data_IF_969192467275
#
_entry.id   IF_969192467275
#
_cell.length_a   1.000
_cell.length_b   1.000
_cell.length_c   1.000
_cell.angle_alpha   90.00
_cell.angle_beta   90.00
_cell.angle_gamma   90.00
#
_symmetry.space_group_name_H-M   'P 1'
#
loop_
_entity.id
_entity.type
_entity.pdbx_description
1 polymer ?
#
# COMPACT_ATOMS: atom_id res chain seq x y z
N UNK A 1 -35.86 5.41 24.12
CA UNK A 1 -34.60 4.55 23.70
C UNK A 1 -34.17 5.01 21.86
N UNK A 2 -33.79 5.97 21.67
CA UNK A 2 -33.90 6.45 20.22
C UNK A 2 -31.80 7.35 20.12
N UNK A 3 -31.16 6.64 20.90
CA UNK A 3 -29.76 7.04 20.18
C UNK A 3 -28.53 6.05 19.90
N UNK A 4 -29.37 4.78 19.36
CA UNK A 4 -28.40 3.98 18.75
C UNK A 4 -27.80 3.71 17.18
N UNK A 5 -28.40 5.09 16.36
CA UNK A 5 -28.10 4.97 14.98
C UNK A 5 -27.63 6.15 14.88
N UNK A 6 -27.34 7.40 15.49
CA UNK A 6 -25.95 8.38 15.63
C UNK A 6 -25.29 7.63 14.76
N UNK A 7 -24.83 8.26 13.87
CA UNK A 7 -23.70 8.06 12.90
C UNK A 7 -22.76 9.19 13.62
N UNK A 8 -21.77 8.64 14.42
CA UNK A 8 -20.37 9.29 15.16
C UNK A 8 -19.83 10.65 14.03
N UNK A 9 -19.70 11.89 14.79
CA UNK A 9 -19.34 12.76 13.88
C UNK A 9 -17.68 12.31 13.72
N UNK A 10 -17.03 11.28 13.84
CA UNK A 10 -15.55 10.43 13.29
C UNK A 10 -16.19 9.53 12.34
N UNK A 11 -16.95 9.47 12.32
CA UNK A 11 -17.73 8.66 11.27
C UNK A 11 -18.00 8.94 9.90
N UNK A 12 -18.55 10.19 9.83
CA UNK A 12 -18.71 11.29 9.12
C UNK A 12 -17.67 11.73 8.19
N UNK A 13 -16.82 12.17 9.04
CA UNK A 13 -15.54 12.43 8.13
C UNK A 13 -14.21 11.16 8.11
N UNK A 14 -14.46 9.93 8.67
CA UNK A 14 -14.40 8.77 7.85
C UNK A 14 -14.99 8.85 6.44
N UNK A 15 -15.95 8.88 6.40
CA UNK A 15 -17.01 8.36 4.96
C UNK A 15 -16.62 9.79 4.40
N UNK A 16 -16.52 11.65 4.98
CA UNK A 16 -16.21 12.05 3.26
C UNK A 16 -14.96 11.93 3.10
N UNK A 17 -13.77 11.55 3.62
CA UNK A 17 -12.51 11.59 2.90
C UNK A 17 -12.75 10.41 1.73
N UNK A 18 -13.25 9.10 2.04
CA UNK A 18 -13.31 7.77 1.47
C UNK A 18 -14.11 8.41 0.11
N UNK A 19 -15.27 9.30 0.39
CA UNK A 19 -16.16 9.79 -0.82
C UNK A 19 -15.25 10.06 -1.54
N UNK A 20 -14.92 11.44 -1.21
CA UNK A 20 -14.26 12.49 -1.60
C UNK A 20 -12.80 11.68 -2.98
N UNK A 21 -12.64 10.60 -2.07
CA UNK A 21 -11.10 10.13 -3.17
C UNK A 21 -11.42 9.15 -4.45
N UNK A 22 -13.98 8.89 -3.94
CA UNK A 22 -14.28 8.01 -5.20
C UNK A 22 -14.32 9.15 -6.12
N UNK A 23 -14.98 10.23 -6.02
CA UNK A 23 -15.17 11.10 -6.90
C UNK A 23 -14.12 12.10 -7.67
N UNK A 24 -12.78 12.24 -6.78
CA UNK A 24 -11.31 12.83 -7.36
C UNK A 24 -11.03 11.73 -8.85
N UNK A 25 -11.16 10.11 -8.35
CA UNK A 25 -11.38 9.13 -9.52
C UNK A 25 -12.50 9.08 -10.52
N UNK A 26 -13.50 9.78 -10.46
CA UNK A 26 -14.42 9.68 -11.18
C UNK A 26 -13.82 10.99 -12.75
N UNK A 27 -13.75 12.12 -11.78
CA UNK A 27 -13.11 13.45 -12.20
C UNK A 27 -11.79 13.00 -13.34
N UNK A 28 -10.80 12.42 -12.75
CA UNK A 28 -9.75 12.56 -13.96
C UNK A 28 -10.16 11.15 -14.83
N UNK A 29 -11.52 10.54 -14.91
CA UNK A 29 -12.10 10.09 -15.57
C UNK A 29 -12.07 10.73 -16.70
N UNK A 30 -12.95 11.37 -16.58
CA UNK A 30 -14.07 12.17 -17.57
C UNK A 30 -13.19 13.41 -18.32
N UNK A 31 -11.79 13.82 -18.18
CA UNK A 31 -11.56 14.11 -19.67
C UNK A 31 -11.78 15.11 -20.43
N UNK A 32 -12.60 15.80 -20.24
CA UNK A 32 -13.10 17.00 -21.08
C UNK A 32 -13.92 18.13 -20.34
N UNK A 33 -13.86 18.43 -19.13
CA UNK A 33 -14.37 19.73 -18.43
C UNK A 33 -13.42 20.72 -17.68
N UNK A 34 -12.76 21.69 -17.74
CA UNK A 34 -12.00 22.75 -16.80
C UNK A 34 -12.98 22.92 -15.91
N UNK A 35 -14.00 23.55 -16.89
CA UNK A 35 -15.12 24.24 -15.82
C UNK A 35 -15.56 22.49 -14.72
N UNK A 36 -16.21 21.81 -14.99
CA UNK A 36 -16.53 20.35 -14.20
C UNK A 36 -15.45 20.49 -13.29
N UNK A 37 -14.41 20.44 -13.54
CA UNK A 37 -13.25 20.50 -12.16
C UNK A 37 -12.57 21.39 -11.38
N UNK A 38 -13.47 22.52 -12.03
CA UNK A 38 -13.34 24.04 -11.15
C UNK A 38 -14.53 24.10 -10.36
N UNK A 39 -15.62 23.61 -10.77
CA UNK A 39 -16.85 23.67 -9.59
C UNK A 39 -16.36 22.45 -8.47
N UNK A 40 -16.21 21.05 -8.78
CA UNK A 40 -16.12 20.27 -7.72
C UNK A 40 -14.37 20.90 -7.02
N UNK A 41 -13.69 21.24 -7.40
CA UNK A 41 -12.32 22.17 -6.55
C UNK A 41 -13.16 23.08 -5.62
N UNK A 42 -14.60 24.23 -6.09
CA UNK A 42 -14.70 24.86 -5.28
C UNK A 42 -15.96 24.05 -4.12
N UNK A 43 -16.55 23.18 -4.59
CA UNK A 43 -17.44 22.42 -3.51
C UNK A 43 -16.63 21.68 -2.87
N UNK A 44 -15.39 21.07 -2.80
CA UNK A 44 -14.32 20.73 -1.89
C UNK A 44 -14.35 21.39 -0.89
N UNK A 45 -13.79 22.58 -1.39
CA UNK A 45 -13.52 23.67 -0.19
C UNK A 45 -14.27 23.88 0.62
N UNK A 46 -15.90 24.32 -0.27
CA UNK A 46 -16.96 24.54 1.12
C UNK A 46 -17.55 23.07 1.56
N UNK A 47 -16.69 22.09 1.07
CA UNK A 47 -17.23 20.54 1.92
C UNK A 47 -16.03 20.77 3.60
N UNK A 48 -15.23 21.15 2.99
CA UNK A 48 -13.59 20.94 4.03
C UNK A 48 -14.27 21.89 4.82
N UNK A 49 -15.19 22.97 4.35
CA UNK A 49 -15.14 24.49 5.66
C UNK A 49 -16.50 23.77 6.42
N UNK A 50 -17.11 23.18 6.15
CA UNK A 50 -18.34 22.69 6.99
C UNK A 50 -18.06 23.06 8.60
N UNK A 51 -19.10 23.51 9.14
CA UNK A 51 -19.48 23.17 10.58
C UNK A 51 -19.57 22.01 11.17
N UNK A 52 -19.12 21.35 12.45
CA UNK A 52 -19.92 19.89 13.41
C UNK A 52 -21.32 19.84 13.01
N UNK A 53 -22.23 20.83 13.03
CA UNK A 53 -23.33 21.08 12.65
C UNK A 53 -23.83 20.73 11.52
N UNK A 54 -23.06 20.38 9.91
CA UNK A 54 -23.25 20.74 8.74
C UNK A 54 -22.81 19.18 8.16
N UNK A 55 -21.97 18.96 9.21
CA UNK A 55 -21.27 17.41 8.80
C UNK A 55 -21.87 16.33 8.24
N UNK A 56 -23.66 15.94 8.88
CA UNK A 56 -24.46 14.98 8.16
C UNK A 56 -24.46 15.85 6.35
N UNK A 57 -25.24 16.70 6.83
CA UNK A 57 -25.52 17.98 5.15
C UNK A 57 -24.45 17.80 4.54
N UNK A 58 -22.78 17.81 4.31
CA UNK A 58 -22.27 18.13 4.17
C UNK A 58 -21.47 16.33 3.10
N UNK A 59 -21.86 15.19 4.54
CA UNK A 59 -21.49 14.26 3.20
C UNK A 59 -23.26 13.96 2.61
N UNK A 60 -24.01 14.41 2.37
CA UNK A 60 -25.31 14.08 1.62
C UNK A 60 -24.97 14.89 0.41
N UNK A 61 -24.56 15.95 0.51
CA UNK A 61 -24.52 16.98 -0.62
C UNK A 61 -23.12 16.69 -1.47
N UNK A 62 -22.27 15.82 -0.57
CA UNK A 62 -20.94 15.23 -1.74
C UNK A 62 -21.71 13.92 -2.06
N UNK A 63 -21.94 12.91 -1.48
CA UNK A 63 -23.22 11.30 -2.45
C UNK A 63 -23.94 12.44 -3.44
N UNK A 64 -24.77 13.40 -3.57
CA UNK A 64 -25.44 13.90 -4.53
C UNK A 64 -24.62 14.71 -5.66
N UNK A 65 -22.96 14.98 -5.62
CA UNK A 65 -22.31 15.14 -5.93
C UNK A 65 -21.57 14.14 -6.95
N UNK A 66 -21.73 13.17 -6.42
CA UNK A 66 -20.88 11.84 -6.74
C UNK A 66 -21.67 11.02 -7.70
N UNK A 67 -23.25 11.17 -7.48
CA UNK A 67 -24.52 10.53 -8.05
C UNK A 67 -24.53 11.21 -9.53
N UNK A 68 -24.42 12.46 -9.43
CA UNK A 68 -24.60 13.32 -10.58
C UNK A 68 -23.32 12.78 -11.40
N UNK A 69 -21.98 13.03 -11.32
CA UNK A 69 -21.01 12.61 -11.90
C UNK A 69 -20.78 11.78 -12.64
N UNK A 70 -21.35 10.73 -11.78
CA UNK A 70 -21.29 9.09 -11.92
C UNK A 70 -22.45 8.99 -13.15
N UNK A 71 -23.54 9.25 -12.71
CA UNK A 71 -25.01 9.06 -13.71
C UNK A 71 -24.71 9.84 -14.85
N UNK A 72 -24.58 11.27 -14.67
CA UNK A 72 -25.08 11.90 -16.07
C UNK A 72 -23.49 12.88 -16.53
N UNK A 73 -22.23 12.56 -15.96
CA UNK A 73 -21.12 12.92 -16.70
C UNK A 73 -20.97 14.10 -16.55
N UNK A 74 -21.71 14.87 -15.46
CA UNK A 74 -22.14 16.53 -15.48
C UNK A 74 -22.88 17.01 -14.01
N UNK A 75 -22.61 17.61 -13.49
CA UNK A 75 -22.96 18.62 -12.55
C UNK A 75 -24.02 19.42 -12.94
N UNK A 76 -25.69 19.49 -12.29
CA UNK A 76 -26.64 19.99 -12.07
C UNK A 76 -27.27 20.64 -10.65
N UNK A 77 -27.97 21.34 -10.87
CA UNK A 77 -28.54 21.75 -9.70
C UNK A 77 -28.39 20.91 -8.02
N UNK A 78 -27.39 21.32 -7.27
CA UNK A 78 -27.28 22.96 -6.58
C UNK A 78 -25.87 22.94 -6.98
N UNK A 79 -25.32 22.37 -7.55
CA UNK A 79 -24.22 22.60 -7.89
C UNK A 79 -23.28 23.86 -8.80
N UNK A 80 -24.07 23.80 -9.88
CA UNK A 80 -24.38 24.57 -10.74
C UNK A 80 -24.71 26.52 -10.77
N UNK A 81 -25.71 26.39 -9.70
CA UNK A 81 -26.03 27.79 -9.50
C UNK A 81 -25.06 28.49 -8.37
N UNK A 82 -24.22 29.22 -8.53
CA UNK A 82 -22.99 30.26 -7.98
C UNK A 82 -23.78 30.61 -6.51
N UNK A 83 -24.62 31.54 -6.40
CA UNK A 83 -25.53 31.55 -5.00
C UNK A 83 -25.84 31.14 -4.23
N UNK A 84 -25.61 29.60 -4.44
CA UNK A 84 -25.75 28.11 -3.76
C UNK A 84 -24.07 27.88 -2.88
N UNK A 85 -23.30 28.56 -3.40
CA UNK A 85 -21.46 28.25 -2.80
C UNK A 85 -21.95 29.49 -1.45
N UNK A 86 -22.58 30.09 -1.17
CA UNK A 86 -22.62 31.28 0.17
C UNK A 86 -23.74 30.44 0.89
N UNK A 87 -24.68 29.85 0.40
CA UNK A 87 -25.77 28.99 1.67
C UNK A 87 -25.46 27.99 2.55
N UNK A 88 -26.20 28.17 3.84
CA UNK A 88 -25.43 26.81 4.71
C UNK A 88 -25.52 25.43 4.22
N UNK A 89 -25.03 24.49 4.46
CA UNK A 89 -25.12 23.32 3.39
C UNK A 89 -26.71 22.76 4.04
N UNK A 90 -26.76 22.81 5.32
CA UNK A 90 -28.33 22.39 5.65
C UNK A 90 -29.45 22.61 5.00
N UNK A 91 -29.54 24.15 4.57
CA UNK A 91 -30.09 24.98 3.56
C UNK A 91 -30.15 23.95 2.21
N UNK A 92 -29.28 23.85 2.00
CA UNK A 92 -29.15 22.75 0.48
C UNK A 92 -29.30 21.71 0.33
N UNK A 93 -29.20 20.84 1.75
CA UNK A 93 -29.69 19.95 1.58
C UNK A 93 -31.02 19.51 1.16
N UNK A 94 -31.88 20.56 2.34
CA UNK A 94 -33.20 20.83 2.34
C UNK A 94 -33.59 20.83 0.66
N UNK A 95 -33.11 21.99 -0.01
CA UNK A 95 -33.51 22.23 -0.90
C UNK A 95 -33.31 21.13 -1.73
N UNK A 96 -32.52 20.34 -1.86
CA UNK A 96 -32.32 19.73 -2.99
C UNK A 96 -33.23 18.18 -2.59
N UNK A 97 -33.46 18.04 -1.56
CA UNK A 97 -34.56 17.14 -1.07
C UNK A 97 -36.11 17.89 -1.60
N UNK A 98 -37.02 18.72 -1.23
CA UNK A 98 -37.37 19.37 -1.89
C UNK A 98 -37.75 19.64 -3.24
N UNK A 99 -36.44 19.06 -4.01
CA UNK A 99 -37.20 19.25 -5.72
C UNK A 99 -36.55 17.80 -5.70
N UNK A 100 -36.49 16.63 -5.23
CA UNK A 100 -36.64 15.68 -5.60
C UNK A 100 -38.21 15.08 -5.21
N UNK A 101 -38.85 15.77 -4.43
CA UNK A 101 -40.47 15.50 -4.31
C UNK A 101 -41.05 16.51 -5.16
N UNK A 102 -40.91 16.86 -6.10
CA UNK A 102 -41.55 18.53 -6.74
C UNK A 102 -41.32 17.90 -8.33
N UNK A 103 -39.84 17.39 -8.84
CA UNK A 103 -39.93 16.73 -10.33
C UNK A 103 -40.44 15.62 -11.01
N UNK A 104 -41.93 15.58 -10.77
CA UNK A 104 -42.15 15.24 -12.27
C UNK A 104 -42.58 16.36 -12.79
N UNK A 105 -42.19 16.60 -14.13
CA UNK A 105 -41.70 18.24 -14.69
C UNK A 105 -41.08 18.69 -14.50
N UNK A 106 -40.15 18.99 -15.87
CA UNK A 106 -40.05 19.26 -16.95
C UNK A 106 -38.79 19.30 -17.32
N UNK A 107 -37.79 18.85 -18.40
CA UNK A 107 -36.73 19.82 -18.73
C UNK A 107 -37.54 20.75 -20.56
N UNK A 108 -36.82 21.49 -20.32
CA UNK A 108 -36.43 22.50 -21.55
C UNK A 108 -37.80 22.56 -22.64
N UNK A 109 -38.46 24.05 -22.70
CA UNK A 109 -37.73 24.99 -23.32
C UNK A 109 -39.19 25.95 -23.10
N UNK A 110 -38.16 27.40 -24.01
CA UNK A 110 -38.94 28.65 -24.17
C UNK A 110 -40.23 28.02 -25.04
N UNK A 111 -41.44 28.78 -25.00
CA UNK A 111 -42.26 29.73 -25.34
C UNK A 111 -43.52 30.27 -24.71
N UNK A 112 -43.79 31.63 -25.30
CA UNK A 112 -44.50 32.58 -25.06
C UNK A 112 -45.95 32.35 -25.38
N UNK A 113 -47.14 32.13 -24.57
CA UNK A 113 -48.35 32.36 -24.98
C UNK A 113 -49.20 32.72 -23.54
N UNK A 114 -49.55 33.33 -22.93
CA UNK A 114 -50.72 34.35 -23.18
C UNK A 114 -52.27 33.34 -22.99
N UNK A 115 -52.45 33.65 -21.74
CA UNK A 115 -54.26 34.18 -21.89
C UNK A 115 -55.55 33.03 -22.22
N UNK A 116 -56.13 32.48 -21.08
CA UNK A 116 -56.89 33.51 -20.32
C UNK A 116 -58.07 32.36 -19.26
N UNK A 117 -58.13 33.22 -18.02
CA UNK A 117 -59.18 32.66 -17.96
C UNK A 117 -60.54 31.68 -18.53
N UNK A 118 -61.44 31.13 -17.73
CA UNK A 118 -62.69 31.91 -16.41
C UNK A 118 -63.18 30.61 -15.83
N UNK A 119 -63.25 30.92 -14.71
CA UNK A 119 -64.01 30.61 -13.42
C UNK A 119 -64.90 31.16 -13.42
N UNK A 120 -66.28 31.31 -14.22
CA UNK A 120 -67.34 31.90 -14.04
C UNK A 120 -68.04 31.37 -13.32
N UNK A 121 -68.34 31.22 -12.29
CA UNK A 121 -69.94 31.03 -11.29
C UNK A 121 -70.54 32.20 -11.41
N UNK A 122 -71.15 32.57 -11.94
CA UNK A 122 -72.56 33.37 -11.52
C UNK A 122 -73.45 33.13 -13.01
N UNK A 123 -74.34 32.99 -13.49
CA UNK A 123 -75.67 32.98 -13.66
C UNK A 123 -77.06 32.49 -13.27
N UNK A 124 -77.41 32.50 -11.97
CA UNK A 124 -79.16 32.51 -11.28
C UNK A 124 -79.20 33.47 -12.14
N UNK A 125 -80.72 33.47 -12.76
CA UNK A 125 -81.49 34.44 -13.12
C UNK A 125 -82.10 34.97 -14.69
N UNK A 126 -82.78 34.01 -15.23
CA UNK A 126 -83.61 34.05 -16.44
C UNK A 126 -85.14 33.12 -15.86
N UNK A 127 -85.98 33.79 -15.02
CA UNK A 127 -87.32 32.78 -14.56
C UNK A 127 -87.88 33.71 -15.58
N UNK A 128 -88.62 32.78 -16.94
CA UNK A 128 -89.85 32.73 -17.19
C UNK A 128 -90.51 31.97 -17.80
N UNK A 129 -91.24 31.66 -17.24
CA UNK A 129 -92.77 30.72 -18.61
C UNK A 129 -92.41 29.86 -19.32
N UNK A 130 -92.46 28.62 -19.23
CA UNK A 130 -93.67 28.06 -19.49
C UNK A 130 -93.90 26.53 -18.90
N UNK A 131 -94.82 26.42 -18.68
CA UNK A 131 -96.03 25.44 -18.65
C UNK A 131 -95.06 23.82 -18.38
N UNK A 132 -95.92 23.15 -17.27
CA UNK A 132 -95.56 21.72 -16.76
C UNK A 132 -96.05 20.92 -18.41
N UNK A 133 -94.81 20.21 -18.90
CA UNK A 133 -94.57 19.02 -18.93
C UNK A 133 -93.10 18.36 -19.75
N UNK A 134 -92.73 17.73 -18.69
CA UNK A 134 -91.98 16.68 -18.68
C UNK A 134 -90.97 16.40 -17.46
N UNK A 135 -91.79 15.87 -15.99
CA UNK A 135 -91.60 15.46 -15.32
C UNK A 135 -90.68 13.98 -15.04
N UNK A 136 -91.35 13.24 -16.12
CA UNK A 136 -90.85 11.88 -16.71
C UNK A 136 -88.97 12.23 -17.62
N UNK A 137 -88.54 13.33 -17.93
CA UNK A 137 -87.52 13.04 -18.42
C UNK A 137 -86.22 13.57 -17.59
N UNK A 138 -86.41 14.30 -16.48
CA UNK A 138 -85.62 14.46 -15.50
C UNK A 138 -85.33 13.85 -14.85
N UNK A 139 -86.24 13.03 -14.45
CA UNK A 139 -86.47 11.70 -13.44
C UNK A 139 -85.61 10.71 -14.22
N UNK A 140 -85.77 10.64 -15.40
CA UNK A 140 -84.48 9.37 -16.54
C UNK A 140 -83.53 9.58 -15.81
N UNK A 141 -82.88 10.79 -16.17
CA UNK A 141 -81.80 11.37 -16.43
C UNK A 141 -80.78 10.78 -14.80
N UNK A 142 -81.61 11.09 -14.34
CA UNK A 142 -81.31 11.54 -13.20
C UNK A 142 -81.02 9.62 -12.47
N UNK A 143 -82.20 8.80 -12.55
CA UNK A 143 -82.07 7.77 -12.52
C UNK A 143 -80.80 6.90 -13.66
N UNK A 144 -80.70 7.21 -14.46
CA UNK A 144 -79.21 7.15 -15.54
C UNK A 144 -78.16 7.56 -14.63
N UNK A 145 -77.58 8.87 -14.29
CA UNK A 145 -76.94 9.21 -13.43
C UNK A 145 -76.51 8.47 -12.40
N UNK A 146 -77.48 8.06 -11.58
CA UNK A 146 -77.45 7.11 -9.89
C UNK A 146 -77.03 5.68 -10.51
N UNK A 147 -77.73 5.11 -11.66
CA UNK A 147 -76.66 3.90 -12.04
C UNK A 147 -75.51 4.07 -12.22
N UNK A 148 -74.54 5.03 -13.50
CA UNK A 148 -73.82 4.86 -13.66
C UNK A 148 -73.06 5.54 -12.42
N UNK A 149 -73.23 5.93 -11.28
CA UNK A 149 -72.85 6.36 -10.15
C UNK A 149 -72.20 4.94 -9.33
N UNK A 150 -73.43 4.04 -9.36
CA UNK A 150 -73.15 2.62 -8.46
C UNK A 150 -72.60 1.48 -8.86
N UNK A 151 -72.42 2.01 -10.82
CA UNK A 151 -71.51 1.32 -11.79
C UNK A 151 -70.00 1.43 -11.13
N UNK A 152 -69.87 2.70 -10.86
CA UNK A 152 -68.37 3.62 -10.44
C UNK A 152 -68.20 2.91 -9.35
N UNK A 153 -69.07 3.12 -8.38
CA UNK A 153 -68.64 2.63 -7.11
C UNK A 153 -67.61 0.94 -6.87
N UNK A 154 -69.35 0.40 -7.45
CA UNK A 154 -68.95 -0.94 -7.89
C UNK A 154 -67.04 -1.29 -8.07
N UNK A 155 -67.00 0.04 -9.36
CA UNK A 155 -65.69 -0.80 -10.11
C UNK A 155 -64.69 0.30 -9.37
N UNK A 156 -64.68 1.35 -8.54
CA UNK A 156 -63.69 1.83 -7.52
C UNK A 156 -63.88 0.73 -5.96
N UNK A 157 -64.39 0.49 -5.97
CA UNK A 157 -64.55 -0.61 -4.58
C UNK A 157 -63.75 -2.29 -5.37
N UNK A 158 -63.61 -2.66 -6.25
CA UNK A 158 -63.15 -3.65 -6.80
C UNK A 158 -61.70 -3.39 -6.81
N UNK A 159 -61.56 -2.06 -7.48
CA UNK A 159 -59.73 -1.63 -7.76
C UNK A 159 -59.14 -1.42 -6.22
N UNK A 160 -60.38 -0.80 -5.38
CA UNK A 160 -59.52 -0.62 -3.72
C UNK A 160 -59.28 -2.66 -3.34
N UNK A 161 -60.09 -3.18 -3.49
CA UNK A 161 -59.98 -4.72 -3.38
C UNK A 161 -58.60 -5.48 -3.72
N UNK A 162 -58.43 -4.86 -4.95
CA UNK A 162 -57.15 -5.44 -5.91
C UNK A 162 -55.89 -4.60 -5.33
N UNK A 163 -55.99 -3.14 -4.85
CA UNK A 163 -55.19 -2.89 -4.32
C UNK A 163 -54.31 -3.10 -2.60
N UNK A 164 -55.43 -2.98 -2.17
CA UNK A 164 -55.17 -3.79 -0.79
C UNK A 164 -54.99 -5.48 -0.91
N UNK A 165 -54.74 -6.36 -1.47
CA UNK A 165 -54.14 -7.54 -1.93
C UNK A 165 -53.08 -7.46 -2.26
N UNK A 166 -52.95 -6.71 -3.05
CA UNK A 166 -51.54 -6.50 -3.88
C UNK A 166 -50.30 -5.84 -2.18
N UNK A 167 -50.82 -4.80 -1.73
CA UNK A 167 -50.35 -4.08 -0.55
C UNK A 167 -50.24 -5.40 0.66
N UNK A 168 -50.70 -6.52 0.97
CA UNK A 168 -50.78 -7.08 1.72
C UNK A 168 -49.29 -8.60 1.21
N UNK A 169 -49.47 -8.81 -0.25
CA UNK A 169 -48.75 -9.85 -0.68
C UNK A 169 -47.10 -8.72 -0.73
N UNK A 170 -47.49 -7.66 -0.73
CA UNK A 170 -45.74 -6.82 -1.14
C UNK A 170 -44.99 -6.47 0.60
N UNK A 171 -46.09 -6.64 1.45
CA UNK A 171 -45.85 -6.85 3.00
C UNK A 171 -44.79 -8.03 3.97
N UNK A 172 -45.86 -9.07 2.73
CA UNK A 172 -45.59 -10.64 3.11
C UNK A 172 -44.31 -10.71 2.30
N UNK A 173 -43.97 -10.41 1.54
CA UNK A 173 -42.52 -10.40 0.86
C UNK A 173 -41.59 -9.59 1.67
N UNK A 174 -41.78 -8.13 2.23
CA UNK A 174 -40.97 -7.54 2.86
C UNK A 174 -40.31 -8.19 4.16
N UNK A 175 -41.73 -8.98 4.79
CA UNK A 175 -41.11 -9.56 6.20
C UNK A 175 -39.94 -11.33 5.72
N UNK A 176 -40.56 -11.39 4.59
CA UNK A 176 -39.27 -12.28 4.26
C UNK A 176 -38.46 -12.01 3.83
N UNK A 177 -37.94 -11.12 3.43
CA UNK A 177 -36.93 -10.38 2.78
C UNK A 177 -35.99 -9.95 3.87
N UNK A 178 -36.86 -9.05 5.39
CA UNK A 178 -36.44 -8.93 6.32
C UNK A 178 -35.27 -10.30 7.12
N UNK A 179 -36.30 -11.08 7.53
CA UNK A 179 -36.21 -12.31 7.38
C UNK A 179 -34.69 -12.82 7.02
N UNK A 180 -34.39 -12.75 5.78
CA UNK A 180 -33.24 -13.81 4.83
C UNK A 180 -31.88 -12.60 5.17
N UNK A 181 -32.56 -11.23 5.43
CA UNK A 181 -30.87 -10.42 5.75
C UNK A 181 -30.80 -10.62 7.11
N UNK A 182 -31.70 -10.65 7.85
CA UNK A 182 -31.37 -11.36 9.52
C UNK A 182 -30.15 -12.54 9.58
N UNK A 183 -30.47 -12.95 8.44
CA UNK A 183 -30.05 -14.64 8.76
C UNK A 183 -28.53 -14.68 7.74
N UNK A 184 -28.58 -13.75 6.99
CA UNK A 184 -27.56 -13.50 6.44
C UNK A 184 -26.20 -12.52 7.23
N UNK A 185 -27.09 -11.48 8.02
CA UNK A 185 -26.35 -10.89 8.57
C UNK A 185 -25.16 -11.39 9.75
N UNK A 186 -26.18 -12.63 10.54
CA UNK A 186 -25.89 -13.72 11.20
C UNK A 186 -24.90 -14.50 10.82
N UNK A 187 -24.96 -14.79 9.24
CA UNK A 187 -23.54 -15.80 8.56
C UNK A 187 -22.49 -14.85 8.70
N UNK A 188 -22.61 -13.22 8.05
CA UNK A 188 -21.33 -12.26 7.93
C UNK A 188 -20.68 -12.34 9.57
N UNK A 189 -21.33 -12.08 10.42
CA UNK A 189 -20.90 -12.06 11.44
C UNK A 189 -20.35 -13.01 12.08
N UNK A 190 -20.40 -14.63 11.92
CA UNK A 190 -19.91 -15.32 12.02
C UNK A 190 -18.36 -15.77 11.26
N UNK A 191 -18.22 -15.51 10.29
CA UNK A 191 -17.34 -15.66 9.34
C UNK A 191 -16.37 -14.58 9.82
N UNK A 192 -16.71 -12.89 10.20
CA UNK A 192 -15.50 -12.24 10.34
C UNK A 192 -15.51 -12.88 12.05
N UNK A 193 -15.98 -13.72 12.40
CA UNK A 193 -15.28 -14.18 13.66
C UNK A 193 -14.14 -15.26 13.29
N UNK A 194 -14.73 -16.20 12.66
CA UNK A 194 -13.65 -17.11 12.43
C UNK A 194 -12.37 -16.27 11.73
N UNK A 195 -12.85 -15.62 10.73
CA UNK A 195 -11.57 -15.21 9.98
C UNK A 195 -10.60 -14.31 10.99
N UNK A 196 -10.69 -13.61 11.69
CA UNK A 196 -10.40 -13.30 13.24
C UNK A 196 -9.41 -14.13 13.70
N UNK A 197 -10.27 -15.33 14.16
CA UNK A 197 -9.21 -16.45 15.08
C UNK A 197 -8.22 -16.76 14.07
N UNK A 198 -8.45 -16.79 12.66
CA UNK A 198 -7.29 -18.04 11.61
C UNK A 198 -6.32 -17.08 11.55
N UNK A 199 -6.77 -15.15 11.96
CA UNK A 199 -5.43 -14.67 11.38
C UNK A 199 -4.35 -14.63 12.88
N UNK A 200 -5.80 -14.54 14.58
CA UNK A 200 -4.79 -14.67 15.38
C UNK A 200 -4.08 -16.07 15.66
N UNK A 201 -4.61 -16.90 15.22
CA UNK A 201 -3.21 -18.33 14.82
C UNK A 201 -2.32 -18.04 14.30
N UNK A 202 -2.38 -17.53 13.15
CA UNK A 202 -1.60 -17.26 11.98
C UNK A 202 -0.53 -16.37 12.42
N UNK A 203 -0.94 -15.68 13.00
CA UNK A 203 0.00 -14.37 13.92
C UNK A 203 1.00 -15.17 14.93
N UNK A 204 0.33 -16.00 16.01
CA UNK A 204 1.21 -16.71 16.80
C UNK A 204 1.72 -17.53 16.34
N UNK A 205 1.71 -18.07 15.10
CA UNK A 205 2.65 -19.67 14.49
C UNK A 205 3.26 -18.91 13.63
N UNK A 206 3.37 -17.72 13.54
CA UNK A 206 4.50 -16.65 12.77
C UNK A 206 5.30 -16.18 13.76
N UNK A 207 5.00 -15.92 14.85
CA UNK A 207 5.92 -14.84 15.86
C UNK A 207 7.15 -16.28 15.96
N UNK A 208 6.30 -17.58 16.87
CA UNK A 208 6.76 -18.85 16.86
C UNK A 208 7.96 -18.99 15.84
N UNK A 209 7.36 -19.44 14.89
CA UNK A 209 8.19 -19.61 13.59
C UNK A 209 9.33 -18.55 13.66
N UNK A 210 9.34 -17.34 13.74
CA UNK A 210 10.59 -16.50 13.46
C UNK A 210 11.28 -16.32 14.98
N UNK A 211 10.82 -16.68 16.19
CA UNK A 211 11.22 -16.91 17.45
C UNK A 211 12.58 -18.06 16.95
N UNK A 212 11.93 -19.20 16.45
CA UNK A 212 12.87 -20.37 16.06
C UNK A 212 14.07 -20.29 15.24
N UNK A 213 13.48 -19.10 14.63
CA UNK A 213 14.45 -18.75 13.40
C UNK A 213 15.74 -18.24 13.96
N UNK A 214 15.11 -17.27 14.96
CA UNK A 214 15.81 -16.03 15.42
C UNK A 214 17.02 -17.02 16.80
N UNK A 215 16.39 -17.64 17.57
CA UNK A 215 16.95 -18.25 19.02
C UNK A 215 17.82 -19.62 18.46
N UNK A 216 17.73 -20.40 17.15
CA UNK A 216 18.36 -21.50 16.69
C UNK A 216 18.74 -21.32 15.44
N UNK A 217 20.09 -21.76 15.41
CA UNK A 217 21.02 -22.58 13.94
C UNK A 217 20.02 -23.65 13.67
N UNK A 218 18.49 -23.11 12.46
CA UNK A 218 18.25 -24.42 12.13
C UNK A 218 19.01 -24.97 11.75
N UNK A 219 19.27 -26.30 11.74
CA UNK A 219 20.15 -27.48 10.35
C UNK A 219 19.25 -27.01 8.96
N UNK A 220 20.31 -26.03 8.64
CA UNK A 220 19.71 -26.59 7.08
C UNK A 220 19.68 -27.67 6.26
N UNK A 221 19.67 -28.27 6.87
CA UNK A 221 19.05 -29.65 6.45
C UNK A 221 17.53 -30.24 6.43
N UNK A 222 17.15 -29.71 7.49
CA UNK A 222 15.50 -29.94 7.25
C UNK A 222 14.65 -28.41 7.29
N UNK A 223 14.25 -27.90 6.04
CA UNK A 223 13.53 -26.75 5.92
C UNK A 223 11.94 -27.35 6.26
N UNK A 224 11.60 -26.92 7.53
CA UNK A 224 9.87 -26.83 8.15
C UNK A 224 9.76 -25.34 8.18
N UNK A 225 9.82 -24.58 7.45
CA UNK A 225 9.61 -23.06 7.76
C UNK A 225 7.92 -23.19 7.46
N UNK A 226 7.45 -23.70 5.65
CA UNK A 226 6.09 -23.65 5.61
C UNK A 226 5.25 -24.47 6.82
N UNK A 227 6.04 -25.57 7.01
CA UNK A 227 5.29 -26.55 8.36
C UNK A 227 5.51 -25.97 9.52
N UNK A 228 6.18 -24.82 10.04
CA UNK A 228 5.96 -24.78 11.21
C UNK A 228 4.68 -24.00 11.51
N UNK A 229 4.78 -22.85 10.16
CA UNK A 229 4.02 -21.41 9.95
C UNK A 229 2.51 -22.03 9.82
N UNK A 230 2.12 -23.01 9.13
CA UNK A 230 0.60 -23.60 8.47
C UNK A 230 1.05 -24.75 9.50
N UNK A 231 0.88 -25.71 9.62
CA UNK A 231 0.57 -26.99 10.23
C UNK A 231 -0.75 -26.73 11.37
N UNK A 232 -1.05 -25.75 11.68
CA UNK A 232 -1.82 -25.43 12.70
C UNK A 232 -3.62 -25.55 12.05
N UNK A 233 -2.90 -25.31 10.47
CA UNK A 233 -4.07 -25.10 9.37
C UNK A 233 -3.96 -25.50 9.16
N UNK A 234 -3.50 -27.00 8.64
CA UNK A 234 -3.81 -28.32 7.73
C UNK A 234 -4.49 -29.19 8.63
N UNK A 235 -5.57 -29.61 7.71
CA UNK A 235 -7.06 -30.42 8.41
C UNK A 235 -6.41 -32.40 8.11
N UNK A 236 -5.87 -31.69 6.55
CA UNK A 236 -5.87 -33.21 6.40
C UNK A 236 -3.89 -33.15 5.89
N UNK A 237 -3.78 -35.16 5.82
CA UNK A 237 -2.33 -35.56 5.82
C UNK A 237 -1.78 -35.22 4.06
N UNK A 238 -2.79 -34.41 3.04
CA UNK A 238 -2.42 -34.12 2.22
C UNK A 238 -2.02 -32.60 2.05
N UNK A 239 -2.03 -32.07 3.28
CA UNK A 239 -2.15 -30.78 3.36
C UNK A 239 -0.70 -30.33 3.59
N UNK A 240 -0.15 -31.52 4.61
CA UNK A 240 0.86 -31.84 5.16
C UNK A 240 2.19 -31.86 4.25
N UNK A 241 1.68 -33.16 3.32
CA UNK A 241 2.97 -33.27 2.03
C UNK A 241 3.10 -32.08 1.30
N UNK A 242 1.49 -30.70 0.86
CA UNK A 242 2.01 -30.08 0.27
C UNK A 242 3.49 -28.76 0.77
N UNK A 243 2.38 -28.72 2.13
CA UNK A 243 3.59 -27.81 3.13
C UNK A 243 5.39 -28.33 2.64
N UNK A 244 5.52 -30.15 3.31
CA UNK A 244 6.50 -30.38 3.11
C UNK A 244 7.07 -30.43 1.65
N UNK A 245 6.32 -30.39 0.66
CA UNK A 245 7.18 -30.03 -0.73
C UNK A 245 7.17 -28.26 -0.98
N UNK A 246 6.55 -27.43 -0.31
CA UNK A 246 7.25 -25.95 -0.51
C UNK A 246 8.46 -25.86 0.45
N UNK A 247 8.31 -26.16 1.49
CA UNK A 247 9.47 -26.68 2.20
C UNK A 247 10.98 -26.92 1.80
N UNK A 248 10.46 -28.23 0.83
CA UNK A 248 11.67 -28.54 -0.07
C UNK A 248 12.32 -27.70 -1.32
N UNK A 249 11.22 -27.00 -1.61
CA UNK A 249 11.20 -26.28 -3.08
C UNK A 249 12.29 -25.08 -2.39
N UNK A 250 11.60 -24.05 -1.53
CA UNK A 250 11.85 -23.15 -1.11
C UNK A 250 13.29 -23.23 -0.36
N UNK A 251 13.87 -24.50 -0.16
CA UNK A 251 15.01 -24.78 0.46
C UNK A 251 16.15 -24.83 -0.66
N UNK A 252 15.81 -25.67 -1.18
CA UNK A 252 16.34 -25.69 -3.04
C UNK A 252 17.08 -24.07 -3.66
N UNK A 253 15.82 -22.96 -3.80
CA UNK A 253 15.87 -21.70 -3.97
C UNK A 253 17.27 -20.75 -3.28
N UNK A 254 17.01 -21.23 -2.06
CA UNK A 254 17.25 -20.40 -0.91
C UNK A 254 19.18 -20.78 -1.03
N UNK A 255 19.22 -22.35 -1.29
CA UNK A 255 20.49 -22.78 -1.64
C UNK A 255 20.79 -22.63 -2.56
N UNK A 256 20.02 -22.38 -3.70
CA UNK A 256 20.75 -22.11 -4.84
C UNK A 256 20.92 -20.84 -5.10
N UNK A 257 20.45 -19.56 -4.68
CA UNK A 257 20.51 -18.30 -3.93
C UNK A 257 21.87 -17.71 -3.33
N UNK A 258 22.08 -19.04 -2.32
CA UNK A 258 23.14 -18.59 -1.34
C UNK A 258 24.30 -18.94 -2.03
N UNK A 259 24.49 -19.77 -2.84
CA UNK A 259 25.38 -20.52 -3.59
C UNK A 259 25.62 -19.50 -4.86
N UNK A 260 24.76 -19.05 -4.88
CA UNK A 260 25.30 -17.89 -6.50
C UNK A 260 25.87 -16.71 -5.82
N UNK A 261 25.13 -16.34 -4.44
CA UNK A 261 25.88 -15.44 -3.47
C UNK A 261 26.90 -15.69 -3.09
N UNK A 262 27.91 -16.76 -3.01
CA UNK A 262 29.07 -17.10 -2.31
C UNK A 262 29.76 -16.78 -4.07
N UNK A 263 28.85 -17.54 -4.87
CA UNK A 263 29.94 -17.94 -6.21
C UNK A 263 30.29 -16.09 -6.69
N UNK A 264 29.32 -15.12 -6.43
CA UNK A 264 29.73 -13.44 -7.29
C UNK A 264 30.95 -12.95 -5.72
N UNK A 265 30.69 -13.63 -4.41
CA UNK A 265 31.95 -12.49 -3.40
C UNK A 265 32.87 -13.25 -3.18
N UNK A 266 33.08 -14.50 -3.19
CA UNK A 266 34.31 -15.25 -3.81
C UNK A 266 35.66 -14.79 -4.36
N UNK A 267 34.89 -14.27 -5.71
CA UNK A 267 36.24 -13.64 -6.77
C UNK A 267 36.89 -12.58 -6.05
N UNK A 268 36.05 -11.43 -5.63
CA UNK A 268 36.61 -10.60 -5.14
C UNK A 268 37.52 -10.04 -3.71
N UNK A 269 37.01 -11.43 -2.89
CA UNK A 269 37.26 -11.63 -1.73
C UNK A 269 38.99 -12.26 -1.75
N UNK A 270 38.76 -13.49 -2.64
CA UNK A 270 40.31 -14.42 -3.37
C UNK A 270 40.95 -13.18 -3.49
N UNK A 271 40.47 -12.12 -4.50
CA UNK A 271 41.38 -10.93 -4.97
C UNK A 271 42.12 -10.08 -4.40
N UNK A 272 41.32 -9.93 -2.90
CA UNK A 272 41.96 -9.06 -1.81
C UNK A 272 42.80 -9.98 -0.75
N UNK A 273 42.49 -10.80 -0.30
CA UNK A 273 43.30 -11.68 0.13
C UNK A 273 44.38 -12.21 -0.94
N UNK A 274 44.54 -12.55 -1.64
CA UNK A 274 45.55 -12.45 -2.97
C UNK A 274 46.82 -11.57 -2.99
N UNK A 275 46.23 -9.91 -2.86
CA UNK A 275 46.99 -8.74 -2.95
C UNK A 275 47.55 -8.93 -1.57
N UNK A 276 46.53 -9.15 -0.39
CA UNK A 276 46.89 -8.71 1.13
C UNK A 276 48.41 -9.70 1.64
N UNK A 277 48.57 -10.97 0.59
CA UNK A 277 49.47 -12.21 0.72
C UNK A 277 50.35 -11.90 0.35
N UNK A 278 50.43 -11.19 -0.84
CA UNK A 278 51.64 -10.79 -1.68
C UNK A 278 52.44 -10.19 -1.31
N UNK A 279 51.56 -8.67 -0.71
CA UNK A 279 52.12 -7.75 0.33
C UNK A 279 53.09 -8.76 1.67
N UNK A 280 52.20 -8.99 2.12
CA UNK A 280 53.10 -9.71 3.16
C UNK A 280 54.38 -10.25 2.93
N UNK A 281 53.87 -11.32 1.54
CA UNK A 281 55.30 -11.79 0.95
C UNK A 281 56.31 -11.05 0.78
N UNK A 282 56.20 -9.88 0.15
CA UNK A 282 57.29 -8.97 -0.27
C UNK A 282 57.85 -8.29 0.97
N UNK A 283 57.04 -7.64 1.76
CA UNK A 283 57.73 -7.18 2.59
C UNK A 283 58.62 -8.83 3.76
N UNK A 284 58.03 -9.76 4.05
CA UNK A 284 59.13 -10.78 4.20
C UNK A 284 60.32 -11.10 3.82
N UNK A 285 60.30 -10.94 1.97
CA UNK A 285 61.52 -11.12 1.27
C UNK A 285 62.07 -10.24 1.03
N UNK A 286 61.90 -9.11 1.63
CA UNK A 286 62.44 -7.90 1.74
C UNK A 286 63.14 -8.22 3.20
N UNK A 287 62.89 -8.24 4.19
CA UNK A 287 63.60 -8.42 5.27
C UNK A 287 64.67 -9.69 5.17
N UNK A 288 64.04 -10.61 5.00
CA UNK A 288 65.15 -11.75 4.88
C UNK A 288 66.39 -11.73 3.99
N UNK A 289 65.78 -10.89 2.70
CA UNK A 289 66.95 -10.38 1.83
C UNK A 289 67.92 -9.58 2.73
N UNK A 290 67.57 -8.06 3.65
CA UNK A 290 68.37 -7.44 4.01
C UNK A 290 69.39 -8.41 5.58
N UNK A 291 68.53 -9.16 5.94
CA UNK A 291 69.26 -10.00 6.70
C UNK A 291 70.51 -10.72 6.38
N UNK A 292 69.94 -11.47 5.19
CA UNK A 292 70.86 -12.15 4.88
C UNK A 292 72.18 -11.59 3.74
N UNK A 293 72.15 -10.39 3.53
CA UNK A 293 72.88 -9.11 3.06
C UNK A 293 74.31 -8.91 4.30
N UNK A 294 73.19 -8.39 5.30
CA UNK A 294 73.95 -7.96 6.70
C UNK A 294 75.01 -9.42 6.97
N UNK A 295 74.47 -10.73 7.62
CA UNK A 295 74.98 -12.09 7.64
C UNK A 295 76.22 -12.31 7.03
N UNK A 296 75.84 -12.00 5.14
CA UNK A 296 77.12 -12.29 4.45
C UNK A 296 78.38 -10.82 4.82
N UNK A 297 77.76 -10.04 5.22
CA UNK A 297 79.14 -9.15 5.10
C UNK A 297 79.64 -9.41 6.31
N UNK A 298 79.03 -9.54 7.78
CA UNK A 298 79.21 -9.84 9.07
C UNK A 298 80.33 -11.16 8.84
N UNK A 299 80.23 -12.28 8.06
CA UNK A 299 80.76 -13.42 7.72
C UNK A 299 82.05 -12.73 6.94
N UNK A 300 81.90 -11.79 5.51
CA UNK A 300 82.99 -11.45 5.61
C UNK A 300 84.09 -10.30 6.11
N UNK A 301 83.36 -9.54 7.16
CA UNK A 301 84.21 -9.01 7.87
C UNK A 301 85.22 -9.88 8.68
N UNK A 302 84.38 -10.65 9.33
CA UNK A 302 84.78 -12.17 10.21
C UNK A 302 86.18 -12.67 9.46
N UNK A 303 86.00 -12.55 8.33
CA UNK A 303 87.05 -13.48 7.52
C UNK A 303 88.32 -12.62 7.43
N UNK A 304 87.93 -11.21 7.03
CA UNK A 304 89.05 -10.13 6.80
C UNK A 304 90.01 -10.15 8.36
N UNK A 305 89.05 -9.97 8.99
CA UNK A 305 89.59 -9.75 10.68
C UNK A 305 90.40 -10.96 10.83
N UNK A 306 90.22 -12.38 10.55
CA UNK A 306 90.62 -13.13 11.03
C UNK A 306 92.19 -13.58 10.45
N UNK A 307 92.55 -13.37 8.84
CA UNK A 307 93.23 -13.29 8.13
C UNK A 307 94.14 -12.13 8.60
N UNK A 308 93.76 -10.70 8.92
CA UNK A 308 94.66 -9.80 9.38
C UNK A 308 95.20 -10.67 10.75
N UNK A 309 94.75 -10.93 12.03
CA UNK A 309 95.32 -11.63 12.76
C UNK A 309 96.49 -12.95 12.48
N UNK A 310 96.27 -13.73 11.63
CA UNK A 310 97.12 -14.26 10.86
C UNK A 310 98.12 -13.55 10.27
N UNK A 311 98.18 -12.80 9.81
CA UNK A 311 99.28 -11.52 9.11
C UNK A 311 100.11 -11.25 9.92
N UNK A 312 99.45 -10.90 11.33
CA UNK A 312 99.78 -9.93 12.37
C UNK A 312 101.06 -11.23 13.11
N UNK A 313 100.33 -12.42 13.22
CA UNK A 313 100.91 -14.03 13.85
C UNK A 313 102.23 -14.32 13.00
N UNK A 314 102.00 -13.98 11.46
CA UNK A 314 102.66 -14.65 10.40
C UNK A 314 104.04 -13.82 10.29
N UNK A 315 103.87 -12.42 10.51
CA UNK A 315 105.34 -11.29 10.73
C UNK A 315 105.77 -11.80 11.92
N UNK A 316 105.00 -11.99 13.09
CA UNK A 316 105.96 -12.28 14.29
C UNK A 316 106.50 -13.07 14.13
N UNK A 317 106.22 -14.75 13.76
CA UNK A 317 106.72 -15.72 13.73
C UNK A 317 108.20 -15.31 12.73
N UNK A 318 107.67 -14.66 11.58
CA UNK A 318 109.00 -14.30 10.96
C UNK A 318 110.26 -13.57 11.13
N UNK A 319 109.94 -12.81 12.04
CA UNK A 319 110.84 -11.83 12.61
C UNK A 319 111.26 -12.80 13.79
N UNK A 320 110.91 -13.55 14.54
CA UNK A 320 111.53 -14.66 15.60
C UNK A 320 112.49 -15.46 14.95
N UNK A 321 112.51 -16.13 13.68
CA UNK A 321 112.55 -16.95 13.27
C UNK A 321 113.56 -17.23 11.99
N UNK A 322 113.65 -16.08 11.04
CA UNK A 322 114.40 -15.58 10.19
C UNK A 322 116.01 -14.74 10.19
N UNK A 323 116.87 -15.65 10.06
CA UNK A 323 118.08 -15.32 10.60
C UNK A 323 119.14 -14.42 8.96
N UNK A 324 118.36 -14.23 8.14
CA UNK A 324 118.75 -13.96 6.47
C UNK A 324 119.25 -12.60 6.70
N UNK A 325 119.47 -11.92 5.04
CA UNK A 325 119.91 -11.22 4.63
C UNK A 325 118.66 -9.73 4.82
N UNK A 326 119.08 -8.66 5.33
CA UNK A 326 118.30 -7.25 6.03
C UNK A 326 117.25 -6.78 4.33
N UNK A 327 117.73 -7.00 3.45
CA UNK A 327 116.77 -6.44 2.66
C UNK A 327 115.64 -7.58 2.18
N UNK A 328 115.86 -8.71 2.28
CA UNK A 328 114.66 -9.81 1.78
C UNK A 328 113.82 -9.91 3.24
N UNK A 329 114.20 -9.39 4.55
CA UNK A 329 113.35 -9.17 5.93
C UNK A 329 112.73 -7.57 5.72
N UNK A 330 113.02 -7.00 4.85
CA UNK A 330 112.43 -5.59 4.87
C UNK A 330 111.03 -5.60 3.54
N UNK A 331 111.70 -6.51 2.73
CA UNK A 331 110.94 -6.97 1.23
C UNK A 331 109.51 -7.79 1.81
N UNK A 332 109.87 -8.98 3.14
CA UNK A 332 108.85 -9.45 3.19
C UNK A 332 107.66 -8.89 4.27
N UNK A 333 108.57 -7.79 5.08
CA UNK A 333 107.49 -7.18 6.34
C UNK A 333 106.73 -6.11 5.55
N UNK A 334 106.88 -5.41 4.17
CA UNK A 334 106.72 -4.52 3.49
C UNK A 334 105.45 -5.16 2.85
N UNK A 335 105.09 -6.24 2.09
CA UNK A 335 104.70 -6.77 1.64
C UNK A 335 103.26 -7.59 3.09
N UNK A 336 103.74 -8.40 3.55
CA UNK A 336 102.72 -8.18 5.00
C UNK A 336 102.27 -7.03 5.45
N UNK A 337 102.78 -5.95 5.20
CA UNK A 337 102.45 -4.97 6.05
C UNK A 337 100.84 -4.03 4.89
N UNK A 338 101.35 -4.05 3.48
CA UNK A 338 100.93 -3.51 2.31
C UNK A 338 99.84 -4.50 2.55
N UNK A 339 99.53 -6.07 2.49
CA UNK A 339 98.36 -7.05 2.46
C UNK A 339 97.61 -6.98 4.09
N UNK A 340 98.22 -6.68 4.82
CA UNK A 340 97.07 -5.95 6.02
C UNK A 340 96.79 -4.69 5.86
N UNK A 341 97.35 -3.29 5.34
CA UNK A 341 96.94 -2.56 4.74
C UNK A 341 95.39 -2.55 3.93
N UNK A 342 95.89 -3.18 2.91
CA UNK A 342 94.41 -3.31 2.24
C UNK A 342 93.42 -4.14 2.29
N UNK A 343 93.56 -4.83 3.77
CA UNK A 343 92.82 -5.95 4.37
C UNK A 343 92.40 -4.87 5.32
N UNK A 344 92.55 -3.99 5.88
CA UNK A 344 91.79 -3.07 6.93
C UNK A 344 90.72 -1.86 6.23
N UNK A 345 91.53 -1.96 4.71
CA UNK A 345 90.64 -0.98 4.16
C UNK A 345 89.32 -1.65 3.88
N UNK A 346 89.05 -2.98 4.03
CA UNK A 346 87.58 -3.52 3.20
C UNK A 346 86.92 -4.28 4.05
N UNK A 347 87.63 -3.67 5.97
CA UNK A 347 86.73 -4.03 7.25
C UNK A 347 86.23 -2.64 7.58
#
# INVERSE_FOLDING_TARGET
>A
MAEEFALSEEKLDELFVKEVRSVTKIIDKLSCSDAIVTMCTRWFQIFQQATPKEKFSRNFMLLLLHKQLNDRNALGYPFTDVRNCQRDLRTLHQMSLNQAKGDSFCSVDDDACETCNSLEWSSIGSLRSSEVSCGASHYMRLEDANRQLIEQNAKLLKELKACKAELQEQQEQREQYESLKQILSNKIYLYEKETSYMKDIFAGSAVTTLEVFAKLQLPLTQPNYFHSLLSVLCENTSDEKKLQQLDSQFAQLLHAHMDKYIHMQRPALMQQVGKDYDGLRSKFSQRYNEVFKAQTEAQLQLLSLTAMRYLTLLRKLFLDSFKGQRSVTQAVLKFLNDRYKELSQNV
#
